data_IF_310143168998
#
_entry.id   IF_310143168998
#
_cell.length_a   1.000
_cell.length_b   1.000
_cell.length_c   1.000
_cell.angle_alpha   90.00
_cell.angle_beta   90.00
_cell.angle_gamma   90.00
#
_symmetry.space_group_name_H-M   'P 1'
#
loop_
_entity.id
_entity.type
_entity.pdbx_description
1 polymer ?
#
# COMPACT_ATOMS: atom_id res chain seq x y z
N UNK A 1 19.38 60.64 9.22
CA UNK A 1 18.72 59.87 8.72
C UNK A 1 19.01 60.00 6.79
N UNK A 2 19.05 58.87 6.45
CA UNK A 2 19.20 57.29 6.37
C UNK A 2 19.52 56.74 5.03
N UNK A 3 20.18 55.58 5.46
CA UNK A 3 20.83 54.70 4.87
C UNK A 3 20.88 54.53 3.19
N UNK A 4 22.03 54.69 2.51
CA UNK A 4 22.72 53.47 1.51
C UNK A 4 23.01 52.74 1.80
N UNK A 5 22.79 51.33 1.78
CA UNK A 5 23.29 50.68 0.40
C UNK A 5 22.40 49.52 0.12
N UNK A 6 22.20 49.00 -1.43
CA UNK A 6 22.01 47.93 -1.60
C UNK A 6 23.21 46.81 -2.10
N UNK A 7 24.48 46.84 -1.75
CA UNK A 7 25.31 45.72 -2.14
C UNK A 7 24.54 44.89 -2.61
N UNK A 8 25.06 43.97 -3.69
CA UNK A 8 24.86 42.15 -3.52
C UNK A 8 23.89 41.18 -3.54
N UNK A 9 22.97 41.63 -4.68
CA UNK A 9 22.60 40.33 -4.71
C UNK A 9 22.99 39.53 -5.37
N UNK A 10 23.40 38.04 -5.07
CA UNK A 10 24.40 37.21 -5.23
C UNK A 10 23.43 36.50 -6.83
N UNK A 11 24.34 36.83 -7.70
CA UNK A 11 24.10 36.12 -9.12
C UNK A 11 23.90 34.81 -8.97
N UNK A 12 23.18 33.61 -8.79
CA UNK A 12 23.50 32.52 -8.47
C UNK A 12 23.30 31.91 -10.16
N UNK A 13 24.40 31.63 -11.07
CA UNK A 13 24.56 30.99 -11.81
C UNK A 13 24.14 29.68 -11.93
N UNK A 14 22.85 29.46 -12.67
CA UNK A 14 22.12 28.09 -12.91
C UNK A 14 23.57 27.37 -14.04
N UNK A 15 23.43 26.33 -13.47
CA UNK A 15 24.60 25.39 -14.29
C UNK A 15 23.93 24.82 -15.54
N UNK A 16 24.10 25.08 -16.58
CA UNK A 16 23.65 24.49 -18.19
C UNK A 16 23.52 23.62 -17.57
N UNK A 17 22.61 22.68 -18.43
CA UNK A 17 21.87 20.99 -18.41
C UNK A 17 22.36 20.37 -19.76
N UNK A 18 23.53 20.14 -18.84
CA UNK A 18 24.46 18.63 -19.83
C UNK A 18 23.86 17.51 -19.41
N UNK A 19 22.90 17.01 -19.98
CA UNK A 19 22.48 15.41 -20.25
C UNK A 19 22.99 14.35 -20.45
N UNK A 20 22.51 13.79 -19.93
CA UNK A 20 22.51 12.04 -20.33
C UNK A 20 21.78 11.08 -19.70
N UNK A 21 20.53 10.51 -20.57
CA UNK A 21 19.72 9.91 -19.83
C UNK A 21 19.93 8.38 -19.44
N UNK A 22 20.24 8.42 -18.20
CA UNK A 22 20.38 7.14 -18.21
C UNK A 22 19.04 6.05 -17.62
N UNK A 23 19.07 4.97 -17.77
CA UNK A 23 17.52 4.27 -17.54
C UNK A 23 16.64 4.38 -16.08
N UNK A 24 15.85 4.95 -15.97
CA UNK A 24 15.50 4.65 -14.39
C UNK A 24 14.85 6.18 -14.13
N UNK A 25 14.76 7.36 -15.11
CA UNK A 25 14.39 8.73 -14.42
C UNK A 25 12.95 8.80 -14.57
N UNK A 26 12.06 8.51 -13.53
CA UNK A 26 10.17 8.74 -13.42
C UNK A 26 10.43 10.14 -13.50
N UNK A 27 10.45 10.87 -14.61
CA UNK A 27 10.25 12.34 -14.47
C UNK A 27 8.99 12.93 -13.59
N UNK A 28 9.21 14.07 -12.74
CA UNK A 28 9.36 14.49 -11.76
C UNK A 28 7.68 14.52 -11.72
N UNK A 29 6.80 14.16 -10.92
CA UNK A 29 5.17 14.25 -11.33
C UNK A 29 5.18 15.97 -10.88
N UNK A 30 4.78 16.64 -11.78
CA UNK A 30 4.37 18.42 -11.71
C UNK A 30 3.17 18.55 -10.74
N UNK A 31 2.54 17.88 -10.89
CA UNK A 31 1.23 17.24 -9.73
C UNK A 31 1.92 16.99 -8.09
N UNK A 32 1.14 17.86 -7.52
CA UNK A 32 1.67 17.14 -5.63
C UNK A 32 1.15 16.19 -5.62
N UNK A 33 1.75 14.69 -4.80
CA UNK A 33 1.06 13.97 -4.35
C UNK A 33 -0.08 13.57 -3.67
N UNK A 34 -0.86 12.51 -4.13
CA UNK A 34 -2.37 12.76 -3.57
C UNK A 34 -2.28 11.84 -2.25
N UNK A 35 -2.39 12.04 -1.25
CA UNK A 35 -2.77 10.97 0.17
C UNK A 35 -4.42 10.52 0.31
N UNK A 36 -4.99 9.70 0.86
CA UNK A 36 -6.25 9.77 1.01
C UNK A 36 -5.99 9.00 2.44
N UNK A 37 -6.43 9.09 3.58
CA UNK A 37 -7.06 8.50 5.07
C UNK A 37 -8.00 8.31 4.66
N UNK A 38 -8.31 6.84 5.02
CA UNK A 38 -9.91 6.01 4.72
C UNK A 38 -9.89 5.63 6.23
N UNK A 39 -10.97 6.15 7.10
CA UNK A 39 -11.61 6.31 8.51
C UNK A 39 -11.32 4.74 8.76
N UNK A 40 -10.69 4.38 9.51
CA UNK A 40 -10.50 3.17 10.33
C UNK A 40 -9.73 2.03 9.47
N UNK A 41 -8.83 2.79 7.95
CA UNK A 41 -8.29 2.01 6.92
C UNK A 41 -7.52 2.39 6.88
N UNK A 42 -7.05 2.27 5.59
CA UNK A 42 -5.02 2.10 4.87
C UNK A 42 -5.33 3.79 4.35
N UNK A 43 -4.03 4.19 4.46
CA UNK A 43 -3.53 5.70 3.39
C UNK A 43 -3.35 5.23 2.22
N UNK A 44 -4.29 5.70 1.46
CA UNK A 44 -4.03 5.63 -0.02
C UNK A 44 -3.30 6.04 -0.52
N UNK A 45 -2.54 5.88 -1.38
CA UNK A 45 -1.18 6.92 -1.72
C UNK A 45 -1.43 6.85 -3.65
N UNK A 46 -1.90 7.82 -4.57
CA UNK A 46 -1.71 7.87 -5.96
C UNK A 46 -0.23 8.10 -6.35
N UNK A 47 0.09 6.88 -7.68
CA UNK A 47 0.74 7.44 -8.26
C UNK A 47 2.28 6.33 -7.76
N UNK A 48 3.27 6.22 -8.63
CA UNK A 48 4.56 5.21 -8.03
C UNK A 48 5.08 6.36 -7.12
N UNK A 49 5.85 5.54 -5.65
CA UNK A 49 6.21 6.34 -4.96
C UNK A 49 7.36 5.60 -4.00
N UNK A 50 8.73 5.82 -3.26
CA UNK A 50 9.19 5.27 -2.96
C UNK A 50 9.04 5.61 -1.35
N UNK A 51 9.27 4.26 -0.75
CA UNK A 51 8.83 3.90 0.72
C UNK A 51 9.74 3.72 1.50
N UNK A 52 10.42 4.86 2.20
CA UNK A 52 11.40 4.68 3.18
C UNK A 52 11.00 4.07 4.80
N UNK A 53 11.45 3.18 5.09
CA UNK A 53 11.71 2.09 6.38
C UNK A 53 12.72 2.84 7.35
N UNK A 54 11.56 2.19 8.47
CA UNK A 54 13.30 3.28 9.49
C UNK A 54 14.39 2.47 9.66
N UNK A 55 14.66 0.82 8.87
CA UNK A 55 15.77 1.00 8.69
C UNK A 55 16.59 1.21 7.77
N UNK A 56 16.38 2.19 7.18
CA UNK A 56 16.87 2.72 6.01
C UNK A 56 16.72 1.84 4.53
N UNK A 57 16.27 0.60 4.70
CA UNK A 57 15.15 0.29 3.45
C UNK A 57 14.75 1.22 2.53
N UNK A 58 14.30 1.08 1.36
CA UNK A 58 13.84 2.10 0.29
C UNK A 58 13.07 0.67 -0.43
N UNK A 59 11.71 0.92 -0.22
CA UNK A 59 10.13 -0.12 -1.17
C UNK A 59 10.14 0.44 -1.93
N UNK A 60 10.36 0.43 -3.72
CA UNK A 60 9.51 0.91 -4.77
C UNK A 60 8.42 0.00 -5.10
N UNK A 61 7.32 1.19 -5.59
CA UNK A 61 5.83 1.07 -5.75
C UNK A 61 5.71 1.92 -7.18
N UNK A 62 5.35 0.71 -8.39
CA UNK A 62 5.02 1.44 -9.31
C UNK A 62 3.48 1.17 -9.63
N UNK A 63 2.83 1.04 -8.74
CA UNK A 63 1.25 0.91 -8.54
C UNK A 63 0.44 1.96 -9.07
N UNK A 64 -0.44 2.58 -9.58
CA UNK A 64 -1.31 3.60 -9.28
C UNK A 64 -1.79 4.24 -8.44
N UNK A 65 -2.01 3.38 -7.55
CA UNK A 65 -2.63 3.20 -5.91
C UNK A 65 -1.96 2.43 -5.25
N UNK A 66 -1.75 2.55 -3.80
CA UNK A 66 -1.23 1.92 -2.79
C UNK A 66 -1.79 1.85 -1.63
N UNK A 67 -1.73 1.18 -0.70
CA UNK A 67 -2.27 1.24 0.24
C UNK A 67 -1.63 0.65 1.40
N UNK A 68 -1.32 1.54 1.90
CA UNK A 68 -0.46 1.77 4.13
C UNK A 68 -1.33 1.22 4.86
N UNK A 69 -0.78 0.02 5.43
CA UNK A 69 -1.09 0.22 6.74
C UNK A 69 -1.09 0.91 7.91
N UNK A 70 -1.95 1.43 8.20
CA UNK A 70 -1.73 2.45 9.20
C UNK A 70 -2.72 1.65 10.93
N UNK A 71 -3.15 0.78 10.48
CA UNK A 71 -3.58 -0.67 11.93
C UNK A 71 -2.66 -1.36 12.15
N UNK A 72 -1.30 -1.37 11.76
CA UNK A 72 -0.34 -2.05 12.39
C UNK A 72 -0.30 -3.88 12.86
N UNK A 73 -1.83 -4.21 12.04
CA UNK A 73 -2.32 -5.41 12.13
C UNK A 73 -1.27 -6.35 10.67
N UNK A 74 -1.02 -5.31 9.49
CA UNK A 74 -1.01 -6.60 8.44
C UNK A 74 0.56 -6.99 8.79
N UNK A 75 0.11 -8.32 8.07
CA UNK A 75 1.76 -9.08 8.17
C UNK A 75 2.55 -9.19 6.98
N UNK A 76 2.27 -7.95 5.91
CA UNK A 76 2.74 -7.49 4.74
C UNK A 76 3.41 -6.07 4.89
N UNK A 77 3.18 -5.64 5.64
CA UNK A 77 3.94 -4.00 6.22
C UNK A 77 4.83 -3.77 5.54
N UNK A 78 4.98 -2.55 4.57
CA UNK A 78 4.36 -1.63 5.09
C UNK A 78 2.62 -1.41 4.31
N UNK A 79 2.34 -2.58 3.02
CA UNK A 79 0.91 -2.30 2.97
C UNK A 79 -0.26 -2.72 3.90
N UNK A 80 -1.07 -2.79 3.43
CA UNK A 80 -2.21 -3.42 3.84
C UNK A 80 -2.90 -4.55 2.63
N UNK A 81 -3.33 -5.95 4.02
CA UNK A 81 -3.75 -6.90 3.87
C UNK A 81 -4.98 -6.95 4.29
N UNK A 82 -6.05 -6.28 4.44
CA UNK A 82 -7.19 -6.21 4.74
C UNK A 82 -7.47 -6.50 6.72
N UNK A 83 -6.35 -6.50 7.08
CA UNK A 83 -6.18 -6.75 8.29
C UNK A 83 -6.54 -6.05 9.57
N UNK A 84 -7.05 -4.47 8.40
CA UNK A 84 -7.92 -3.60 9.63
C UNK A 84 -9.31 -4.07 9.61
N UNK A 85 -9.92 -4.67 9.11
CA UNK A 85 -11.18 -5.34 8.60
C UNK A 85 -11.57 -6.22 10.39
N UNK A 86 -12.84 -5.72 11.42
CA UNK A 86 -13.23 -6.36 11.96
C UNK A 86 -13.41 -7.77 11.77
N UNK A 87 -12.74 -8.70 12.65
CA UNK A 87 -12.77 -10.14 12.68
C UNK A 87 -14.52 -10.33 13.05
N UNK A 88 -15.33 -10.65 12.32
CA UNK A 88 -16.83 -10.91 12.83
C UNK A 88 -16.51 -12.17 13.93
N UNK A 89 -16.52 -12.12 15.14
CA UNK A 89 -16.86 -13.15 16.03
C UNK A 89 -18.04 -13.46 16.07
N UNK A 90 -18.57 -14.86 15.58
CA UNK A 90 -19.41 -15.62 15.74
C UNK A 90 -20.04 -15.27 17.08
N UNK A 91 -21.15 -14.78 17.58
CA UNK A 91 -21.35 -14.40 18.75
C UNK A 91 -22.04 -16.13 19.52
N UNK A 92 -21.91 -17.07 18.50
CA UNK A 92 -22.32 -18.29 18.96
C UNK A 92 -20.38 -18.74 19.68
N UNK A 93 -20.79 -19.22 21.07
CA UNK A 93 -20.01 -20.23 21.74
C UNK A 93 -20.17 -21.61 21.09
N UNK A 94 -20.17 -21.84 20.10
CA UNK A 94 -19.96 -23.46 19.53
C UNK A 94 -18.51 -24.01 19.93
N UNK A 95 -18.39 -24.87 20.60
CA UNK A 95 -17.09 -25.26 20.79
C UNK A 95 -16.28 -25.77 19.05
N UNK A 96 -14.98 -25.62 19.31
CA UNK A 96 -14.39 -25.53 17.68
C UNK A 96 -14.19 -26.97 17.51
N UNK A 97 -15.17 -27.56 17.04
CA UNK A 97 -14.82 -28.78 16.28
C UNK A 97 -13.62 -29.17 15.47
N UNK A 98 -12.80 -30.33 16.10
CA UNK A 98 -11.55 -30.49 15.01
C UNK A 98 -11.23 -30.14 13.73
N UNK A 99 -10.48 -29.61 13.22
CA UNK A 99 -10.45 -29.32 11.73
C UNK A 99 -10.27 -30.81 11.27
N UNK A 100 -10.67 -31.60 10.89
CA UNK A 100 -10.38 -33.18 10.18
C UNK A 100 -11.78 -34.27 10.17
N UNK A 101 -12.88 -33.73 10.60
CA UNK A 101 -14.12 -34.65 10.12
C UNK A 101 -13.86 -35.16 8.63
N UNK A 102 -13.89 -35.95 8.18
CA UNK A 102 -13.90 -36.79 6.99
C UNK A 102 -15.37 -36.18 5.87
N UNK A 103 -15.52 -35.65 5.02
CA UNK A 103 -16.70 -35.53 4.55
C UNK A 103 -17.26 -36.68 4.12
N UNK A 104 -18.57 -36.87 4.64
CA UNK A 104 -19.33 -37.92 4.92
C UNK A 104 -19.61 -38.54 3.15
N UNK A 105 -19.55 -39.87 2.68
CA UNK A 105 -19.60 -40.22 1.54
C UNK A 105 -21.08 -39.75 0.60
N UNK A 106 -21.17 -39.30 -0.25
CA UNK A 106 -22.63 -39.58 -1.29
C UNK A 106 -23.00 -41.06 -1.08
N UNK A 107 -23.68 -41.07 -0.55
CA UNK A 107 -24.70 -42.25 -0.64
C UNK A 107 -25.52 -41.98 -2.18
N UNK A 108 -24.90 -42.95 -3.18
CA UNK A 108 -25.11 -43.38 -4.36
C UNK A 108 -26.17 -44.46 -4.42
N UNK A 109 -27.79 -44.58 -3.99
CA UNK A 109 -28.58 -45.16 -4.43
C UNK A 109 -29.54 -44.65 -5.68
N UNK A 110 -28.64 -45.28 -7.12
CA UNK A 110 -28.61 -45.48 -8.21
C UNK A 110 -29.50 -46.72 -8.07
N UNK A 111 -30.98 -46.72 -8.31
CA UNK A 111 -32.15 -47.48 -8.55
C UNK A 111 -31.68 -48.19 -9.38
N UNK A 112 -32.13 -50.38 -9.14
CA UNK A 112 -32.54 -50.73 -10.46
C UNK A 112 -33.36 -51.07 -10.07
N UNK A 113 -33.60 -50.59 -11.67
CA UNK A 113 -35.20 -50.77 -12.51
C UNK A 113 -35.48 -51.66 -13.48
N UNK A 114 -36.40 -52.69 -13.45
CA UNK A 114 -36.81 -54.17 -13.97
C UNK A 114 -36.83 -53.90 -15.58
N UNK A 115 -36.27 -54.44 -16.35
CA UNK A 115 -37.18 -55.19 -17.64
C UNK A 115 -36.89 -56.53 -18.21
#
# INVERSE_FOLDING_TARGET
MSASPNEGTPRVRIPEDGGSDGPGSARPRTSPPRFRPLPEGPLLVEGPAEIVMPDGSVIRCERPVMALCTCRRSLRAPFCDTSHRPRLRSRTGAPKAARGAPRPARDTAGEAETS
#
